data_IF_026791068629
#
_entry.id   IF_026791068629
#
_cell.length_a   1.000
_cell.length_b   1.000
_cell.length_c   1.000
_cell.angle_alpha   90.00
_cell.angle_beta   90.00
_cell.angle_gamma   90.00
#
_symmetry.space_group_name_H-M   'P 1'
#
loop_
_entity.id
_entity.type
_entity.pdbx_description
1 polymer ?
#
# COMPACT_ATOMS: atom_id res chain seq x y z
N UNK A 1 -19.64 23.96 14.75
CA UNK A 1 -19.09 25.05 13.42
C UNK A 1 -20.79 25.15 13.02
N UNK A 2 -21.06 26.39 12.45
CA UNK A 2 -22.00 26.42 11.34
C UNK A 2 -21.86 25.54 10.10
N UNK A 3 -23.09 25.21 9.21
CA UNK A 3 -23.36 24.40 8.24
C UNK A 3 -22.13 25.48 6.87
N UNK A 4 -22.31 26.55 7.09
CA UNK A 4 -22.04 27.24 6.08
C UNK A 4 -20.56 27.28 5.76
N UNK A 5 -19.89 27.42 6.99
CA UNK A 5 -18.61 27.26 7.31
C UNK A 5 -17.85 25.85 6.60
N UNK A 6 -18.31 24.36 6.95
CA UNK A 6 -18.28 23.34 6.11
C UNK A 6 -18.05 23.20 4.55
N UNK A 7 -19.38 24.27 4.35
CA UNK A 7 -19.50 24.29 2.77
C UNK A 7 -17.93 25.53 2.46
N UNK A 8 -18.15 25.70 2.93
CA UNK A 8 -16.74 27.15 2.56
C UNK A 8 -15.71 26.14 2.65
N UNK A 9 -14.96 25.56 3.95
CA UNK A 9 -13.96 24.86 3.92
C UNK A 9 -13.88 23.96 2.71
N UNK A 10 -15.34 22.86 2.24
CA UNK A 10 -15.26 22.03 1.53
C UNK A 10 -15.30 22.98 0.04
N UNK A 11 -15.91 23.55 -0.23
CA UNK A 11 -15.38 24.50 -1.47
C UNK A 11 -13.57 25.23 -1.75
N UNK A 12 -13.14 25.17 -0.23
CA UNK A 12 -11.52 25.50 -0.47
C UNK A 12 -10.98 24.12 -0.65
N UNK A 13 -11.27 22.99 0.12
CA UNK A 13 -10.66 21.72 -0.26
C UNK A 13 -10.97 21.47 -2.17
N UNK A 14 -12.02 21.52 -2.53
CA UNK A 14 -12.71 21.68 -3.78
C UNK A 14 -11.67 22.58 -5.08
N UNK A 15 -11.00 23.42 -4.56
CA UNK A 15 -10.35 24.30 -5.27
C UNK A 15 -8.40 23.30 -5.29
N UNK A 16 -8.16 23.44 -3.74
CA UNK A 16 -6.94 22.69 -3.87
C UNK A 16 -6.83 21.23 -4.76
N UNK A 17 -7.70 20.77 -4.58
CA UNK A 17 -8.10 19.07 -5.37
C UNK A 17 -8.06 19.49 -6.95
N UNK A 18 -8.22 21.24 -7.37
CA UNK A 18 -7.71 21.06 -8.73
C UNK A 18 -6.31 22.11 -8.88
N UNK A 19 -6.27 22.26 -8.34
CA UNK A 19 -4.39 22.55 -8.17
C UNK A 19 -3.86 21.58 -8.37
N UNK A 20 -4.03 20.13 -6.97
CA UNK A 20 -3.28 18.98 -7.02
C UNK A 20 -3.33 18.52 -8.30
N UNK A 21 -4.41 18.09 -9.34
CA UNK A 21 -4.54 18.02 -10.65
C UNK A 21 -3.49 18.41 -11.46
N UNK A 22 -3.64 20.27 -11.93
CA UNK A 22 -2.78 20.69 -12.89
C UNK A 22 -1.23 20.52 -12.30
N UNK A 23 -0.62 20.44 -10.80
CA UNK A 23 0.43 19.97 -10.57
C UNK A 23 1.35 18.29 -10.77
N UNK A 24 -0.13 17.71 -10.73
CA UNK A 24 0.12 16.11 -11.37
C UNK A 24 0.49 16.11 -12.78
N UNK A 25 -0.58 16.50 -13.58
CA UNK A 25 -0.21 16.94 -14.90
C UNK A 25 0.82 17.20 -15.38
N UNK A 26 1.63 18.44 -14.71
CA UNK A 26 3.02 18.97 -14.75
C UNK A 26 3.72 18.07 -14.42
N UNK A 27 3.91 17.37 -13.41
CA UNK A 27 4.89 16.37 -13.53
C UNK A 27 5.09 15.40 -14.48
N UNK A 28 3.82 15.07 -14.98
CA UNK A 28 3.04 13.77 -15.99
C UNK A 28 4.16 14.48 -17.40
N UNK A 29 3.93 15.56 -17.40
CA UNK A 29 4.53 16.24 -19.00
C UNK A 29 5.92 17.16 -18.80
N UNK A 30 6.77 16.93 -17.48
CA UNK A 30 7.75 17.03 -17.43
C UNK A 30 8.77 16.80 -18.36
N UNK A 31 9.44 17.38 -19.53
CA UNK A 31 10.51 16.32 -20.13
C UNK A 31 12.15 16.93 -19.60
N UNK A 32 12.69 16.19 -19.69
CA UNK A 32 14.37 16.36 -19.49
C UNK A 32 14.91 16.65 -20.66
N UNK A 33 15.40 18.10 -20.82
CA UNK A 33 16.56 18.27 -21.86
C UNK A 33 17.60 17.90 -22.10
N UNK A 34 18.70 16.96 -22.75
CA UNK A 34 20.07 16.56 -22.55
C UNK A 34 20.57 17.67 -22.83
N UNK A 35 21.31 17.84 -21.37
CA UNK A 35 22.60 18.64 -21.27
C UNK A 35 21.93 19.49 -19.81
N UNK A 36 20.23 19.62 -19.46
CA UNK A 36 20.43 20.28 -18.09
C UNK A 36 20.03 18.95 -17.27
N UNK A 37 20.87 17.50 -17.14
CA UNK A 37 20.11 16.98 -16.26
C UNK A 37 21.83 17.02 -15.73
N UNK A 38 21.57 16.77 -14.27
CA UNK A 38 23.35 16.60 -13.34
C UNK A 38 23.47 15.22 -13.74
N UNK A 39 24.44 14.81 -14.01
CA UNK A 39 25.30 13.66 -14.24
C UNK A 39 25.84 12.92 -12.92
N UNK A 40 25.59 13.91 -11.87
CA UNK A 40 26.07 13.77 -10.74
C UNK A 40 24.71 13.51 -9.71
N UNK A 41 24.15 12.74 -8.65
CA UNK A 41 23.34 12.09 -7.66
C UNK A 41 22.51 13.23 -6.86
N UNK A 42 22.05 14.67 -7.28
CA UNK A 42 21.50 15.04 -6.06
C UNK A 42 19.60 15.51 -6.37
N UNK A 43 19.25 14.25 -6.15
CA UNK A 43 18.07 13.86 -6.68
C UNK A 43 16.88 14.88 -6.10
N UNK A 44 17.49 15.63 -4.87
CA UNK A 44 16.86 16.71 -4.09
C UNK A 44 16.64 17.83 -4.98
N UNK A 45 17.79 18.41 -5.99
CA UNK A 45 17.42 19.76 -6.83
C UNK A 45 17.65 19.57 -7.92
N UNK A 46 16.01 18.44 -8.70
CA UNK A 46 15.52 18.22 -9.60
C UNK A 46 14.28 19.13 -9.29
N UNK A 47 13.70 19.82 -10.34
CA UNK A 47 12.37 20.45 -10.59
C UNK A 47 11.82 19.21 -10.24
N UNK A 48 11.89 17.93 -10.85
CA UNK A 48 10.97 16.92 -10.58
C UNK A 48 10.55 16.55 -9.05
N UNK A 49 11.92 16.49 -8.45
CA UNK A 49 11.39 16.40 -7.06
C UNK A 49 11.15 17.16 -6.38
N UNK A 50 11.53 17.97 -6.22
CA UNK A 50 11.05 19.56 -5.47
C UNK A 50 9.22 19.60 -6.05
N UNK A 51 8.74 19.26 -7.19
CA UNK A 51 7.13 19.12 -7.64
C UNK A 51 6.48 17.80 -7.20
N UNK A 52 7.12 17.05 -6.83
CA UNK A 52 6.96 15.59 -5.84
C UNK A 52 6.46 16.04 -4.26
N UNK A 53 7.51 16.23 -3.81
CA UNK A 53 7.69 17.00 -2.46
C UNK A 53 6.28 17.60 -2.18
N UNK A 54 6.32 18.79 -3.16
CA UNK A 54 4.86 19.94 -2.71
C UNK A 54 3.60 18.84 -2.88
N UNK A 55 3.48 18.19 -4.42
CA UNK A 55 2.35 17.44 -4.44
C UNK A 55 2.03 16.41 -3.23
N UNK A 56 3.23 15.86 -2.84
CA UNK A 56 3.19 14.86 -1.64
C UNK A 56 2.80 15.67 -0.26
N UNK A 57 2.83 16.49 -0.03
CA UNK A 57 2.49 17.61 0.70
C UNK A 57 1.18 18.07 0.85
N UNK A 58 1.08 18.31 -0.08
CA UNK A 58 -0.72 18.71 -0.42
C UNK A 58 -1.60 17.44 -0.62
N UNK A 59 -1.28 16.09 -1.13
CA UNK A 59 -2.23 15.41 -1.01
C UNK A 59 -2.36 14.85 0.76
N UNK A 60 -1.24 14.76 1.67
CA UNK A 60 -1.44 14.57 3.03
C UNK A 60 -2.45 15.71 3.43
N UNK A 61 -1.78 17.01 3.66
CA UNK A 61 -2.84 17.55 4.09
C UNK A 61 -4.05 18.15 3.29
N UNK A 62 -4.84 17.92 2.17
CA UNK A 62 -5.91 17.23 1.79
C UNK A 62 -6.52 16.16 2.36
N UNK A 63 -5.77 15.28 2.69
CA UNK A 63 -6.53 13.93 3.53
C UNK A 63 -6.71 14.44 4.83
N UNK A 64 -5.71 14.82 5.07
CA UNK A 64 -5.85 15.05 6.56
C UNK A 64 -7.57 16.07 6.63
N UNK A 65 -7.60 17.14 6.02
CA UNK A 65 -8.36 18.23 6.31
C UNK A 65 -9.72 17.13 6.06
N UNK A 66 -10.12 16.53 4.75
CA UNK A 66 -11.14 15.16 4.52
C UNK A 66 -11.43 14.51 5.54
N UNK A 67 -10.64 14.36 6.61
CA UNK A 67 -10.66 13.57 7.72
C UNK A 67 -11.31 13.82 8.80
N UNK A 68 -10.88 15.41 8.87
CA UNK A 68 -11.68 16.62 9.80
C UNK A 68 -12.70 17.19 9.64
N UNK A 69 -13.15 17.07 8.57
CA UNK A 69 -14.31 17.30 7.76
C UNK A 69 -15.52 16.27 7.81
N UNK A 70 -14.92 15.14 7.36
CA UNK A 70 -15.97 14.03 8.45
C UNK A 70 -16.49 13.99 9.20
N UNK A 71 -15.18 13.88 10.09
CA UNK A 71 -15.84 14.11 11.56
C UNK A 71 -16.78 15.07 11.99
N UNK A 72 -15.91 16.31 11.57
CA UNK A 72 -17.01 17.84 11.59
C UNK A 72 -18.16 17.70 11.13
N UNK A 73 -18.16 17.04 10.07
CA UNK A 73 -19.67 16.32 9.73
C UNK A 73 -20.80 15.14 10.37
N UNK A 74 -19.82 14.02 11.01
CA UNK A 74 -20.25 13.10 11.81
C UNK A 74 -20.79 13.67 13.05
N UNK A 75 -20.33 14.84 13.57
CA UNK A 75 -20.58 15.28 14.47
C UNK A 75 -21.96 16.21 14.75
N UNK A 76 -22.43 16.87 13.50
CA UNK A 76 -23.07 17.64 13.30
C UNK A 76 -24.50 16.83 13.90
N UNK A 77 -25.34 17.54 14.65
CA UNK A 77 -26.55 16.85 14.90
C UNK A 77 -27.36 17.28 14.10
N UNK A 78 -27.94 16.05 13.46
CA UNK A 78 -29.25 15.39 12.45
C UNK A 78 -30.36 16.04 13.02
N UNK A 79 -30.99 16.91 11.61
CA UNK A 79 -32.02 17.71 12.42
C UNK A 79 -33.04 16.26 12.65
N UNK A 80 -34.47 16.84 12.92
CA UNK A 80 -35.63 15.60 12.97
C UNK A 80 -35.79 14.62 11.28
N UNK A 81 -35.91 13.22 11.46
CA UNK A 81 -35.93 12.97 10.27
C UNK A 81 -36.49 13.63 9.26
N UNK A 82 -35.69 13.85 8.20
CA UNK A 82 -37.19 14.31 6.75
C UNK A 82 -36.68 15.96 6.86
N UNK A 83 -35.96 16.37 7.65
CA UNK A 83 -35.28 18.05 7.94
C UNK A 83 -34.64 18.75 7.06
N UNK A 84 -34.78 19.69 6.61
CA UNK A 84 -33.67 20.53 5.59
C UNK A 84 -32.43 20.09 5.74
N UNK A 85 -31.58 20.34 7.16
CA UNK A 85 -30.65 20.10 7.85
C UNK A 85 -30.29 18.82 7.59
N UNK A 86 -31.26 17.94 7.50
CA UNK A 86 -30.52 16.19 7.67
C UNK A 86 -30.24 16.16 5.83
N UNK A 87 -31.19 16.76 5.32
CA UNK A 87 -30.74 16.87 3.46
C UNK A 87 -29.50 17.30 3.27
N UNK A 88 -29.46 18.62 3.92
CA UNK A 88 -28.09 19.03 3.75
C UNK A 88 -26.75 18.98 4.23
N UNK A 89 -26.88 17.99 5.42
CA UNK A 89 -25.81 16.49 5.88
C UNK A 89 -25.57 15.83 4.77
N UNK A 90 -26.68 15.29 4.46
CA UNK A 90 -26.22 13.52 3.38
C UNK A 90 -25.98 14.29 2.36
N UNK A 91 -26.24 15.44 1.87
CA UNK A 91 -25.18 16.31 0.81
C UNK A 91 -24.45 16.64 0.69
N UNK A 92 -23.43 17.01 2.05
CA UNK A 92 -22.26 17.01 2.53
C UNK A 92 -21.56 15.72 2.33
N UNK A 93 -22.13 14.60 3.21
CA UNK A 93 -21.38 13.24 2.92
C UNK A 93 -20.93 12.92 1.28
N UNK A 94 -22.41 13.07 0.51
CA UNK A 94 -22.27 12.75 -0.74
C UNK A 94 -20.96 13.01 -1.11
N UNK A 95 -20.93 14.36 -0.50
CA UNK A 95 -19.85 15.64 -1.82
C UNK A 95 -18.18 14.74 -1.19
N UNK A 96 -18.41 14.56 0.09
CA UNK A 96 -17.06 14.24 0.88
C UNK A 96 -17.08 12.86 0.12
N UNK A 97 -17.66 12.29 -0.05
CA UNK A 97 -17.77 10.70 -0.70
C UNK A 97 -16.80 10.62 -1.88
N UNK A 98 -17.29 11.72 -2.78
CA UNK A 98 -16.69 11.98 -3.95
C UNK A 98 -15.52 12.49 -4.02
N UNK A 99 -14.94 13.16 -3.53
CA UNK A 99 -13.94 13.82 -3.27
C UNK A 99 -13.17 13.09 -2.46
N UNK A 100 -12.61 12.10 -1.76
CA UNK A 100 -12.15 10.76 -0.82
C UNK A 100 -11.91 10.17 -2.44
N UNK A 101 -12.66 9.97 -3.32
CA UNK A 101 -12.60 9.17 -4.34
C UNK A 101 -11.76 9.18 -5.35
N UNK A 102 -12.19 10.86 -5.54
CA UNK A 102 -11.20 11.95 -6.33
C UNK A 102 -9.84 11.74 -5.95
N UNK A 103 -9.58 12.13 -4.62
CA UNK A 103 -8.00 11.76 -3.99
C UNK A 103 -7.36 10.33 -4.14
N UNK A 104 -8.39 9.62 -3.81
CA UNK A 104 -8.10 8.46 -4.05
C UNK A 104 -7.28 8.06 -5.93
N UNK A 105 -7.72 8.21 -6.79
CA UNK A 105 -7.77 8.94 -8.02
C UNK A 105 -5.79 9.63 -8.08
N UNK A 106 -6.23 10.40 -7.73
CA UNK A 106 -4.97 11.60 -7.52
C UNK A 106 -3.82 10.89 -7.16
N UNK A 107 -3.94 10.02 -5.97
CA UNK A 107 -2.96 9.62 -5.90
C UNK A 107 -2.11 8.15 -6.38
N UNK A 108 -2.77 7.49 -7.49
CA UNK A 108 -2.37 6.45 -8.47
C UNK A 108 -2.17 7.22 -10.06
N UNK A 109 -2.71 8.50 -10.26
CA UNK A 109 -2.18 9.20 -11.20
C UNK A 109 -0.84 9.93 -10.73
N UNK A 110 -0.75 10.50 -9.74
CA UNK A 110 0.61 10.61 -9.06
C UNK A 110 1.54 9.91 -9.25
N UNK A 111 1.06 8.55 -8.59
CA UNK A 111 2.56 7.87 -9.40
C UNK A 111 2.82 7.21 -10.56
N UNK A 112 1.93 7.25 -11.15
CA UNK A 112 2.10 7.56 -12.67
C UNK A 112 2.99 8.40 -13.10
N UNK A 113 2.75 9.66 -12.85
CA UNK A 113 3.30 11.17 -13.29
C UNK A 113 4.73 10.64 -12.90
N UNK A 114 5.03 10.17 -11.52
CA UNK A 114 6.47 10.33 -10.82
C UNK A 114 7.35 9.06 -11.82
N UNK A 115 6.65 8.06 -12.10
CA UNK A 115 7.34 6.97 -13.41
C UNK A 115 7.16 8.05 -14.52
N UNK A 116 6.52 8.22 -14.90
CA UNK A 116 7.00 9.18 -16.32
C UNK A 116 8.10 9.77 -16.08
N UNK A 117 7.89 10.74 -15.20
CA UNK A 117 8.86 11.57 -14.88
C UNK A 117 10.46 10.89 -14.70
N UNK A 118 10.50 10.12 -14.09
CA UNK A 118 11.78 9.39 -13.95
C UNK A 118 12.25 8.57 -15.12
N UNK A 119 10.97 8.04 -16.14
CA UNK A 119 11.46 7.55 -17.29
C UNK A 119 11.98 8.52 -18.02
N UNK A 120 11.46 9.85 -18.29
CA UNK A 120 11.82 10.53 -18.85
C UNK A 120 13.29 11.10 -18.79
N UNK A 121 13.77 11.50 -17.57
CA UNK A 121 14.86 11.33 -16.64
C UNK A 121 16.05 10.22 -17.43
N UNK A 122 15.62 9.02 -17.47
CA UNK A 122 16.80 7.88 -17.51
C UNK A 122 16.67 8.41 -18.90
N UNK A 123 15.60 8.51 -20.21
CA UNK A 123 15.59 8.40 -21.70
C UNK A 123 16.54 9.52 -21.93
N UNK A 124 16.82 10.66 -21.14
CA UNK A 124 17.28 11.85 -21.40
C UNK A 124 18.74 11.60 -20.92
N UNK A 125 18.88 11.11 -19.87
CA UNK A 125 20.60 10.19 -19.21
C UNK A 125 20.97 9.40 -20.74
N UNK A 126 20.61 8.85 -20.76
CA UNK A 126 20.58 7.78 -22.50
C UNK A 126 21.15 8.51 -23.45
N UNK A 127 20.40 9.36 -24.23
CA UNK A 127 20.32 10.24 -25.01
C UNK A 127 21.80 11.16 -24.88
N UNK A 128 21.99 11.50 -23.93
CA UNK A 128 23.50 12.37 -23.59
C UNK A 128 24.66 11.28 -23.37
N UNK A 129 24.23 10.28 -23.36
CA UNK A 129 25.56 9.13 -22.93
C UNK A 129 25.50 9.08 -24.79
N UNK A 130 24.46 8.72 -25.80
CA UNK A 130 24.79 8.52 -26.62
C UNK A 130 25.40 9.46 -27.51
N UNK A 131 24.86 11.09 -27.54
CA UNK A 131 25.44 12.05 -27.91
C UNK A 131 27.45 12.12 -27.45
N UNK A 132 27.27 12.20 -26.15
CA UNK A 132 28.98 11.77 -25.63
C UNK A 132 29.76 10.54 -27.04
N UNK A 133 29.17 9.77 -26.71
CA UNK A 133 29.66 8.59 -27.70
C UNK A 133 29.43 9.05 -29.14
N UNK A 134 28.89 9.45 -29.83
CA UNK A 134 28.72 9.76 -30.86
C UNK A 134 30.07 10.92 -31.46
N UNK A 135 30.27 11.61 -30.72
CA UNK A 135 31.38 13.14 -30.24
C UNK A 135 32.84 12.61 -30.03
N UNK A 136 32.97 11.17 -29.34
CA UNK A 136 33.83 10.63 -29.57
C UNK A 136 34.33 9.13 -30.66
N UNK A 137 33.19 8.92 -31.38
CA UNK A 137 33.51 7.67 -32.27
C UNK A 137 33.35 8.92 -33.84
N UNK A 138 32.92 9.77 -33.78
CA UNK A 138 33.55 10.57 -35.22
C UNK A 138 34.87 10.90 -35.44
N UNK A 139 35.70 9.89 -36.38
CA UNK A 139 36.46 10.30 -36.93
C UNK A 139 37.71 11.76 -36.96
N UNK A 140 38.28 11.75 -36.24
CA UNK A 140 39.18 13.05 -37.13
C UNK A 140 39.58 12.94 -38.44
N UNK A 141 38.58 12.66 -39.33
CA UNK A 141 39.29 13.05 -40.84
C UNK A 141 40.53 13.80 -40.49
N UNK A 142 41.37 13.47 -41.07
CA UNK A 142 42.84 13.79 -41.84
C UNK A 142 42.28 14.73 -42.75
N UNK A 143 41.68 15.93 -42.62
CA UNK A 143 41.41 17.05 -43.92
C UNK A 143 43.25 17.70 -44.00
N UNK A 144 43.81 16.94 -44.83
CA UNK A 144 44.59 18.27 -45.88
C UNK A 144 43.77 18.92 -46.11
N UNK A 145 44.11 20.43 -46.18
CA UNK A 145 43.73 21.30 -47.41
C UNK A 145 42.96 22.57 -46.59
N UNK A 146 43.71 23.40 -46.06
CA UNK A 146 43.45 25.40 -46.32
C UNK A 146 42.41 25.48 -45.38
N UNK A 147 42.97 26.75 -44.71
CA UNK A 147 42.41 28.05 -43.77
C UNK A 147 41.53 28.34 -43.12
N UNK A 148 41.51 28.80 -42.15
CA UNK A 148 41.26 29.69 -41.63
C UNK A 148 40.19 29.20 -40.03
N UNK A 149 41.36 29.22 -38.86
CA UNK A 149 40.61 29.91 -37.89
C UNK A 149 41.04 28.93 -36.47
N UNK A 150 42.05 30.23 -35.98
CA UNK A 150 42.80 30.41 -34.97
C UNK A 150 42.47 29.48 -33.70
N UNK A 151 43.70 28.51 -32.67
CA UNK A 151 43.63 28.78 -31.83
C UNK A 151 45.07 28.96 -31.70
N UNK A 152 46.17 29.09 -30.86
CA UNK A 152 47.58 29.61 -30.55
C UNK A 152 48.10 28.14 -29.89
N UNK A 153 49.02 27.44 -29.72
CA UNK A 153 49.96 27.58 -29.04
C UNK A 153 51.36 27.83 -29.83
N UNK A 154 51.98 28.54 -29.27
CA UNK A 154 53.50 29.29 -29.79
C UNK A 154 54.42 28.72 -29.00
N UNK A 155 55.40 27.94 -30.09
CA UNK A 155 56.73 27.53 -29.72
C UNK A 155 57.60 28.47 -30.33
N UNK A 156 58.43 28.71 -29.42
CA UNK A 156 59.58 29.12 -30.15
C UNK A 156 60.84 29.06 -30.67
N UNK A 157 61.45 29.01 -31.79
CA UNK A 157 62.71 28.63 -32.42
C UNK A 157 63.94 29.52 -31.80
N UNK A 158 65.06 29.32 -30.82
CA UNK A 158 65.91 29.68 -30.94
C UNK A 158 66.96 29.37 -31.80
N UNK A 159 67.82 30.56 -31.95
CA UNK A 159 69.26 30.63 -32.31
C UNK A 159 69.66 29.98 -33.27
N UNK A 160 70.16 30.94 -34.10
CA UNK A 160 71.35 30.80 -35.39
C UNK A 160 72.34 30.90 -34.57
N UNK A 161 73.73 30.31 -34.98
CA UNK A 161 74.81 30.26 -34.62
C UNK A 161 75.82 29.75 -35.97
N UNK A 162 76.62 30.53 -36.21
CA UNK A 162 77.44 30.42 -37.01
C UNK A 162 78.29 29.47 -36.67
N UNK A 163 78.89 28.55 -37.84
CA UNK A 163 80.37 28.33 -38.32
C UNK A 163 80.84 28.28 -39.51
N UNK A 164 81.42 28.82 -40.45
CA UNK A 164 82.82 29.04 -40.95
C UNK A 164 82.91 27.47 -41.85
N UNK A 165 83.03 27.24 -42.83
CA UNK A 165 83.94 26.34 -44.24
C UNK A 165 84.10 25.04 -43.70
N UNK A 166 83.46 24.23 -44.04
CA UNK A 166 83.29 22.67 -43.89
C UNK A 166 82.18 22.47 -45.28
N UNK A 167 82.81 21.44 -46.07
CA UNK A 167 82.09 20.88 -47.57
C UNK A 167 80.49 20.58 -47.29
N UNK A 168 79.71 21.59 -47.78
CA UNK A 168 78.19 20.89 -47.46
C UNK A 168 77.82 19.53 -47.20
N UNK A 169 78.06 18.74 -47.63
CA UNK A 169 78.26 17.20 -47.30
C UNK A 169 78.15 16.36 -45.93
N UNK A 170 79.60 17.04 -45.63
CA UNK A 170 80.14 16.71 -43.88
C UNK A 170 79.37 17.51 -43.20
N UNK A 171 78.30 18.34 -43.54
CA UNK A 171 77.66 19.35 -42.50
C UNK A 171 76.13 18.83 -42.82
N UNK A 172 75.71 18.07 -44.12
CA UNK A 172 74.65 17.19 -43.75
C UNK A 172 74.56 16.00 -42.94
N UNK A 173 76.09 15.03 -43.49
CA UNK A 173 76.37 13.97 -42.18
C UNK A 173 76.16 14.17 -41.14
N UNK A 174 77.09 15.49 -40.12
CA UNK A 174 76.98 15.98 -39.18
C UNK A 174 75.79 15.91 -38.59
N UNK A 175 75.15 16.92 -39.31
CA UNK A 175 73.79 17.20 -38.97
C UNK A 175 72.90 16.35 -38.63
N UNK A 176 72.75 15.14 -39.49
CA UNK A 176 71.93 13.95 -39.28
C UNK A 176 72.21 12.82 -38.17
N UNK A 177 73.84 12.55 -38.15
CA UNK A 177 73.89 11.92 -36.90
C UNK A 177 73.26 12.86 -35.94
N UNK A 178 73.95 14.16 -35.39
CA UNK A 178 73.26 15.06 -34.56
C UNK A 178 71.66 14.77 -33.84
N UNK A 179 70.90 14.85 -35.11
CA UNK A 179 69.57 14.28 -35.08
C UNK A 179 69.15 13.14 -34.90
N UNK A 180 69.66 12.33 -35.70
CA UNK A 180 69.65 10.85 -34.64
C UNK A 180 69.78 10.50 -33.31
N UNK A 181 70.93 11.28 -32.75
CA UNK A 181 71.33 11.12 -31.29
C UNK A 181 70.03 12.17 -30.97
N UNK A 182 70.15 13.29 -31.06
CA UNK A 182 68.82 14.45 -30.62
C UNK A 182 67.51 13.39 -30.66
N UNK A 183 66.96 12.39 -31.50
CA UNK A 183 66.15 11.56 -31.69
C UNK A 183 65.90 10.55 -30.76
N UNK A 184 67.28 9.94 -30.32
CA UNK A 184 67.33 8.85 -29.20
C UNK A 184 67.29 9.27 -28.46
N UNK A 185 67.78 10.80 -27.84
CA UNK A 185 67.47 11.39 -26.76
C UNK A 185 66.10 11.62 -26.17
N UNK A 186 65.65 12.46 -27.12
CA UNK A 186 63.86 12.31 -27.06
C UNK A 186 63.39 11.43 -26.86
N UNK A 187 63.38 9.83 -27.91
CA UNK A 187 62.54 9.14 -27.43
C UNK A 187 63.01 8.45 -26.11
N UNK A 188 64.20 8.44 -25.70
CA UNK A 188 64.39 7.51 -24.42
C UNK A 188 63.67 8.75 -23.04
N UNK A 189 63.68 10.26 -23.41
CA UNK A 189 62.73 10.96 -22.64
C UNK A 189 61.49 10.87 -22.03
N UNK A 190 60.93 10.29 -23.50
CA UNK A 190 59.29 9.63 -23.68
C UNK A 190 59.12 8.27 -23.55
N UNK A 191 60.04 7.26 -23.37
CA UNK A 191 59.92 5.91 -23.15
C UNK A 191 60.16 6.56 -20.90
N UNK A 192 61.23 7.05 -20.86
CA UNK A 192 60.57 7.47 -19.03
C UNK A 192 59.70 8.07 -18.96
N UNK A 193 59.20 9.11 -19.38
CA UNK A 193 57.66 9.40 -19.30
C UNK A 193 56.58 8.42 -19.21
N UNK A 194 56.46 7.56 -20.86
CA UNK A 194 56.12 6.62 -20.58
C UNK A 194 55.40 5.47 -19.88
N UNK A 195 56.17 5.40 -18.88
CA UNK A 195 56.69 4.04 -17.72
C UNK A 195 56.06 4.84 -16.46
N UNK A 196 56.22 6.53 -16.56
CA UNK A 196 55.64 6.64 -15.30
C UNK A 196 54.08 6.65 -15.26
N UNK A 197 53.44 7.58 -16.60
CA UNK A 197 52.30 7.00 -16.95
C UNK A 197 51.80 5.59 -16.56
N UNK A 198 52.35 5.17 -17.48
CA UNK A 198 52.01 3.73 -17.30
C UNK A 198 52.23 3.01 -16.05
N UNK A 199 52.71 3.30 -14.57
CA UNK A 199 52.69 2.87 -13.22
C UNK A 199 51.77 3.49 -13.04
N UNK A 200 51.32 4.81 -13.19
CA UNK A 200 50.12 5.67 -12.84
C UNK A 200 48.72 5.29 -13.35
N UNK A 201 48.52 4.44 -14.74
CA UNK A 201 47.73 3.96 -14.95
C UNK A 201 47.57 2.78 -14.41
N UNK A 202 48.07 2.13 -14.44
CA UNK A 202 48.11 0.62 -13.47
C UNK A 202 47.40 1.11 -12.22
N UNK A 203 48.20 1.66 -11.48
CA UNK A 203 47.47 2.06 -10.14
C UNK A 203 45.74 2.66 -10.34
N UNK A 204 45.63 3.10 -10.97
CA UNK A 204 44.20 3.81 -11.31
C UNK A 204 43.05 2.41 -11.84
N UNK A 205 44.13 1.37 -12.63
CA UNK A 205 42.88 0.50 -13.51
C UNK A 205 43.05 -0.59 -12.18
N UNK A 206 44.03 -0.62 -11.28
CA UNK A 206 43.89 -1.78 -10.04
C UNK A 206 42.98 -0.93 -9.26
N UNK A 207 42.78 0.42 -8.50
CA UNK A 207 41.47 1.55 -7.84
C UNK A 207 40.79 1.01 -8.44
N UNK A 208 40.37 1.23 -9.80
CA UNK A 208 39.23 0.76 -10.26
C UNK A 208 38.76 -0.61 -9.90
N UNK A 209 39.19 -1.91 -9.72
CA UNK A 209 39.11 -2.98 -10.07
C UNK A 209 38.74 -3.28 -9.02
N UNK A 210 39.29 -2.70 -7.63
CA UNK A 210 39.36 -2.92 -6.28
C UNK A 210 37.36 -2.24 -6.10
N UNK A 211 37.06 -0.88 -6.49
CA UNK A 211 35.94 -0.51 -6.41
C UNK A 211 34.82 -1.07 -7.20
N UNK A 212 35.26 -2.01 -8.52
CA UNK A 212 34.30 -2.39 -8.70
C UNK A 212 34.17 -3.85 -8.26
N UNK A 213 34.98 -4.70 -7.34
CA UNK A 213 34.49 -5.58 -6.38
C UNK A 213 34.13 -4.82 -5.35
N UNK A 214 33.92 -3.85 -4.42
CA UNK A 214 33.41 -3.56 -3.55
C UNK A 214 31.96 -3.23 -3.95
N UNK A 215 31.66 -2.64 -5.31
CA UNK A 215 30.73 -2.47 -5.45
C UNK A 215 29.96 -3.62 -5.98
N UNK A 216 30.65 -4.87 -6.52
CA UNK A 216 29.68 -6.30 -6.78
C UNK A 216 29.30 -6.96 -5.06
N UNK A 217 30.38 -6.61 -4.28
CA UNK A 217 30.50 -7.03 -2.65
C UNK A 217 28.94 -6.48 -2.08
N UNK A 218 28.49 -5.33 -2.22
CA UNK A 218 27.54 -4.22 -1.92
C UNK A 218 26.14 -4.57 -2.50
N UNK A 219 26.14 -5.14 -3.73
CA UNK A 219 25.30 -5.53 -4.64
C UNK A 219 25.13 -7.38 -4.20
N UNK A 220 25.82 -7.88 -3.49
CA UNK A 220 25.62 -9.25 -3.36
C UNK A 220 25.11 -9.07 -1.88
N UNK A 221 25.48 -8.02 -0.82
CA UNK A 221 25.31 -8.30 0.61
C UNK A 221 23.86 -6.96 0.34
N UNK A 222 23.46 -6.46 -0.76
CA UNK A 222 21.72 -6.13 -0.52
C UNK A 222 21.06 -7.05 -1.40
N UNK A 223 21.69 -8.12 -2.07
CA UNK A 223 20.64 -9.19 -2.77
C UNK A 223 20.59 -10.34 -1.38
N UNK A 224 21.54 -10.56 -0.77
CA UNK A 224 21.18 -11.03 0.60
C UNK A 224 20.70 -10.50 1.99
N UNK A 225 20.79 -9.08 2.10
CA UNK A 225 19.69 -8.66 2.83
C UNK A 225 18.67 -8.13 2.19
N UNK A 226 18.24 -8.71 0.85
CA UNK A 226 16.81 -8.25 0.35
C UNK A 226 16.08 -10.04 0.23
N UNK A 227 16.83 -11.03 0.56
CA UNK A 227 16.55 -12.22 0.66
C UNK A 227 16.22 -12.60 1.93
N UNK A 228 16.83 -12.33 3.33
CA UNK A 228 16.86 -12.10 4.67
C UNK A 228 15.95 -11.49 4.69
N UNK A 229 15.00 -9.91 4.43
CA UNK A 229 14.20 -9.26 4.32
C UNK A 229 13.31 -10.28 4.08
N UNK A 230 13.25 -10.78 2.96
CA UNK A 230 12.07 -11.52 1.92
C UNK A 230 11.80 -12.72 2.98
N UNK A 231 12.62 -13.23 3.47
CA UNK A 231 12.75 -14.32 3.83
C UNK A 231 11.57 -14.22 5.89
N UNK A 232 12.34 -12.99 6.37
CA UNK A 232 11.43 -12.75 7.27
C UNK A 232 10.11 -11.91 7.29
N UNK A 233 9.75 -11.30 6.26
CA UNK A 233 8.73 -10.64 5.50
C UNK A 233 7.83 -12.12 5.04
N UNK A 234 8.38 -13.22 4.71
CA UNK A 234 7.93 -14.27 4.30
C UNK A 234 7.29 -14.89 5.38
N UNK A 235 8.20 -15.15 6.25
CA UNK A 235 7.80 -15.64 7.65
C UNK A 235 6.91 -15.22 8.50
N UNK A 236 6.53 -13.38 8.59
CA UNK A 236 5.55 -12.68 9.38
C UNK A 236 4.70 -13.16 8.41
N UNK A 237 4.27 -13.16 7.01
CA UNK A 237 3.07 -12.96 6.14
C UNK A 237 2.57 -14.89 6.12
N UNK A 238 3.53 -15.67 6.19
CA UNK A 238 2.57 -17.32 6.36
C UNK A 238 3.10 -17.16 7.83
N UNK A 239 3.47 -16.51 8.50
CA UNK A 239 2.81 -16.24 10.30
C UNK A 239 1.30 -15.81 10.50
N UNK A 240 1.15 -14.79 10.16
CA UNK A 240 -0.12 -14.19 9.79
C UNK A 240 -1.21 -14.83 9.00
N UNK A 241 -0.71 -15.96 7.66
CA UNK A 241 -1.33 -17.00 7.66
C UNK A 241 -2.32 -17.72 8.26
N UNK A 242 -1.79 -18.36 9.29
CA UNK A 242 -2.25 -19.24 10.68
C UNK A 242 -3.35 -18.37 11.43
N UNK A 243 -3.14 -16.42 11.05
CA UNK A 243 -3.98 -16.36 12.21
C UNK A 243 -5.06 -15.43 11.31
N UNK A 244 -4.82 -15.84 9.84
CA UNK A 244 -5.99 -16.08 9.00
C UNK A 244 -6.91 -16.59 8.39
N UNK A 245 -5.95 -18.04 9.17
CA UNK A 245 -6.99 -19.48 9.31
C UNK A 245 -7.94 -19.35 10.52
N UNK A 246 -7.31 -18.83 11.82
CA UNK A 246 -8.15 -18.87 13.08
C UNK A 246 -9.29 -17.96 12.54
N UNK A 247 -9.44 -16.38 12.02
CA UNK A 247 -10.33 -15.30 11.66
C UNK A 247 -11.27 -15.83 10.85
N UNK A 248 -10.54 -16.73 9.73
CA UNK A 248 -11.59 -17.43 8.45
C UNK A 248 -12.74 -18.33 9.99
N UNK A 249 -11.95 -19.14 10.58
CA UNK A 249 -12.83 -20.36 11.00
C UNK A 249 -13.70 -19.99 11.59
N UNK A 250 -13.20 -19.10 13.14
CA UNK A 250 -14.25 -18.20 13.46
C UNK A 250 -14.98 -17.70 12.88
N UNK A 251 -14.92 -16.49 11.61
CA UNK A 251 -16.23 -15.99 10.87
C UNK A 251 -16.90 -17.03 10.84
N UNK A 252 -16.71 -18.30 10.13
CA UNK A 252 -17.80 -19.17 9.73
C UNK A 252 -18.57 -20.07 10.26
N UNK A 253 -17.91 -20.03 11.68
CA UNK A 253 -18.85 -20.69 13.10
C UNK A 253 -19.61 -19.47 13.34
N UNK A 254 -19.42 -17.99 13.19
CA UNK A 254 -20.06 -17.19 13.58
C UNK A 254 -21.08 -17.10 12.43
N UNK A 255 -21.14 -17.34 10.95
CA UNK A 255 -22.01 -17.41 10.32
C UNK A 255 -22.95 -18.45 10.49
N UNK A 256 -22.13 -19.89 10.90
CA UNK A 256 -23.06 -21.08 10.85
C UNK A 256 -24.46 -20.66 12.32
N UNK A 257 -23.68 -19.70 13.59
CA UNK A 257 -24.90 -20.03 14.46
C UNK A 257 -25.62 -18.74 13.83
N UNK A 258 -25.37 -17.28 13.40
CA UNK A 258 -26.23 -16.46 12.74
C UNK A 258 -26.93 -17.21 12.09
N UNK A 259 -26.91 -18.05 11.07
CA UNK A 259 -27.89 -18.55 9.90
C UNK A 259 -28.66 -19.57 10.78
N UNK A 260 -27.93 -20.30 11.60
CA UNK A 260 -28.66 -21.34 12.92
C UNK A 260 -29.63 -20.50 13.37
N UNK A 261 -29.36 -18.93 14.09
CA UNK A 261 -30.50 -18.16 14.75
C UNK A 261 -31.08 -17.30 13.55
N UNK A 262 -31.38 -17.40 12.37
CA UNK A 262 -31.94 -16.94 11.59
C UNK A 262 -32.91 -17.68 11.19
N UNK A 263 -32.18 -18.87 10.98
CA UNK A 263 -33.79 -20.56 10.96
C UNK A 263 -34.09 -20.79 11.90
N UNK A 264 -33.75 -20.77 13.11
CA UNK A 264 -34.77 -20.79 14.20
C UNK A 264 -35.81 -19.97 14.64
N UNK A 265 -35.31 -18.24 14.12
CA UNK A 265 -36.02 -17.18 14.82
C UNK A 265 -36.78 -17.06 13.86
N UNK A 266 -36.28 -17.01 12.55
CA UNK A 266 -37.20 -16.73 11.12
C UNK A 266 -38.23 -17.60 10.98
N UNK A 267 -37.65 -19.48 11.02
CA UNK A 267 -38.44 -20.06 10.52
C UNK A 267 -39.74 -21.00 11.60
N UNK A 268 -39.38 -20.62 12.93
CA UNK A 268 -40.76 -20.90 13.69
C UNK A 268 -41.13 -19.98 14.30
N UNK A 269 -40.85 -18.60 14.47
CA UNK A 269 -41.82 -17.56 14.51
C UNK A 269 -42.76 -17.11 13.50
N UNK A 270 -42.36 -16.45 13.03
CA UNK A 270 -42.85 -15.63 11.33
C UNK A 270 -43.32 -16.43 10.76
N UNK A 271 -42.97 -18.21 10.43
CA UNK A 271 -43.60 -19.13 10.01
C UNK A 271 -44.67 -19.66 10.34
N UNK A 272 -45.15 -19.16 12.08
CA UNK A 272 -46.35 -20.12 12.30
C UNK A 272 -47.84 -18.78 12.51
N UNK A 273 -46.56 -17.47 12.16
CA UNK A 273 -47.86 -16.06 12.32
C UNK A 273 -48.66 -16.36 10.38
N UNK A 274 -47.21 -16.63 9.65
CA UNK A 274 -47.69 -16.82 8.53
C UNK A 274 -48.73 -18.47 7.81
N UNK A 275 -48.71 -18.96 8.88
CA UNK A 275 -50.01 -20.42 8.64
C UNK A 275 -51.21 -19.77 9.67
N UNK A 276 -50.59 -19.17 10.69
CA UNK A 276 -51.73 -18.79 11.76
C UNK A 276 -52.60 -17.76 10.89
N UNK A 277 -51.99 -16.61 10.24
CA UNK A 277 -52.79 -15.12 9.64
C UNK A 277 -54.17 -15.36 8.90
N UNK A 278 -53.50 -16.44 7.57
CA UNK A 278 -54.40 -17.23 6.62
C UNK A 278 -55.43 -17.68 7.42
N UNK A 279 -55.18 -18.72 8.35
CA UNK A 279 -56.11 -19.63 8.79
C UNK A 279 -57.22 -18.74 9.64
N UNK A 280 -56.75 -17.91 10.33
CA UNK A 280 -57.29 -16.69 10.83
C UNK A 280 -58.58 -15.94 9.96
N UNK A 281 -57.74 -15.82 9.15
CA UNK A 281 -58.63 -14.91 7.98
C UNK A 281 -59.44 -15.89 7.03
N UNK A 282 -59.33 -16.96 7.12
CA UNK A 282 -60.56 -18.01 6.42
C UNK A 282 -61.19 -18.33 7.64
N UNK A 283 -60.85 -17.88 8.64
CA UNK A 283 -61.96 -18.08 9.86
C UNK A 283 -63.22 -17.23 10.28
N UNK A 284 -62.33 -15.92 9.76
CA UNK A 284 -63.08 -14.67 10.01
C UNK A 284 -64.11 -14.46 8.40
N UNK A 285 -63.80 -15.38 7.67
CA UNK A 285 -64.48 -14.85 6.28
C UNK A 285 -65.20 -16.37 6.09
N UNK A 286 -65.11 -17.26 6.76
CA UNK A 286 -66.29 -18.13 6.77
C UNK A 286 -67.26 -18.19 7.80
N UNK A 287 -67.15 -17.68 8.69
CA UNK A 287 -68.06 -17.01 9.98
C UNK A 287 -68.73 -15.50 9.56
N UNK A 288 -68.03 -15.01 8.74
CA UNK A 288 -68.52 -13.52 8.35
C UNK A 288 -69.82 -13.63 7.09
N UNK A 289 -69.44 -14.90 6.38
CA UNK A 289 -70.68 -15.13 5.17
C UNK A 289 -71.83 -15.94 5.71
N UNK A 290 -71.40 -16.67 6.68
CA UNK A 290 -72.53 -17.45 7.17
C UNK A 290 -73.70 -15.74 7.84
N UNK A 291 -73.41 -15.31 8.18
CA UNK A 291 -74.16 -14.19 9.19
C UNK A 291 -74.88 -13.00 8.52
N UNK A 292 -74.48 -12.62 7.06
CA UNK A 292 -75.42 -12.18 5.97
C UNK A 292 -76.12 -12.73 4.86
N UNK A 293 -76.52 -14.23 5.36
CA UNK A 293 -77.49 -14.94 4.29
C UNK A 293 -78.80 -14.95 5.54
N UNK A 294 -78.44 -14.75 6.68
CA UNK A 294 -80.13 -14.66 7.24
C UNK A 294 -81.11 -13.63 7.82
N UNK A 295 -80.88 -12.57 6.45
CA UNK A 295 -81.70 -11.69 6.38
C UNK A 295 -81.96 -11.25 4.75
N UNK A 296 -82.93 -11.82 4.14
CA UNK A 296 -83.33 -11.16 3.26
C UNK A 296 -85.25 -12.74 2.36
N UNK A 297 -85.83 -12.74 3.20
CA UNK A 297 -86.89 -13.26 2.30
C UNK A 297 -88.03 -13.53 3.47
N UNK A 298 -89.36 -13.43 3.45
CA UNK A 298 -90.38 -12.82 2.86
C UNK A 298 -91.52 -12.35 3.59
N UNK A 299 -92.56 -11.51 3.10
CA UNK A 299 -94.33 -11.11 3.39
C UNK A 299 -94.49 -11.63 4.51
N UNK A 300 -95.09 -11.19 5.75
CA UNK A 300 -96.40 -11.17 5.54
C UNK A 300 -97.10 -10.18 6.36
N UNK A 301 -98.31 -8.78 6.11
CA UNK A 301 -99.65 -8.65 6.51
C UNK A 301 -99.44 -8.84 8.16
N UNK A 302 -99.90 -7.60 9.03
CA UNK A 302 -101.07 -6.97 9.65
C UNK A 302 -100.81 -5.70 10.00
N UNK A 303 -101.60 -4.68 9.31
CA UNK A 303 -102.38 -4.01 10.68
C UNK A 303 -102.11 -3.28 11.61
N UNK A 304 -101.69 -2.07 11.86
CA UNK A 304 -102.67 -1.16 12.75
C UNK A 304 -101.86 -0.22 14.40
N UNK A 305 -101.97 1.08 13.42
CA UNK A 305 -102.35 1.92 14.42
C UNK A 305 -101.04 2.72 15.30
N UNK A 306 -101.61 4.32 15.13
CA UNK A 306 -100.15 5.15 15.83
C UNK A 306 -100.32 5.46 16.95
N UNK A 307 -99.05 5.46 17.70
CA UNK A 307 -98.82 6.87 19.05
C UNK A 307 -97.42 6.99 19.17
N UNK A 308 -97.33 8.39 19.45
CA UNK A 308 -96.05 8.90 19.80
C UNK A 308 -95.56 8.81 21.27
N UNK A 309 -93.73 8.79 21.37
CA UNK A 309 -93.20 9.10 22.63
C UNK A 309 -93.40 8.52 23.95
N UNK A 310 -92.09 8.40 24.33
CA UNK A 310 -91.75 7.99 25.66
C UNK A 310 -90.23 7.44 25.89
N UNK A 311 -89.67 8.51 26.50
CA UNK A 311 -88.16 8.20 27.07
C UNK A 311 -88.38 7.52 28.53
N UNK A 312 -87.34 7.26 29.04
CA UNK A 312 -87.09 6.75 30.04
C UNK A 312 -87.10 4.92 30.55
N UNK A 313 -85.89 4.24 30.54
CA UNK A 313 -85.41 3.81 32.24
C UNK A 313 -86.04 2.59 33.06
N UNK A 314 -85.00 1.62 33.17
CA UNK A 314 -84.79 1.08 34.73
C UNK A 314 -85.40 -0.92 34.44
N UNK A 315 -84.44 -1.65 35.07
CA UNK A 315 -84.19 -2.27 36.14
C UNK A 315 -84.75 -4.28 35.34
N UNK A 316 -84.74 -4.84 36.18
CA UNK A 316 -83.34 -5.44 37.46
C UNK A 316 -83.76 -6.87 37.39
N UNK A 317 -82.91 -8.13 37.12
CA UNK A 317 -82.86 -9.42 38.76
C UNK A 317 -81.52 -9.66 38.38
N UNK A 318 -81.20 -10.05 39.31
CA UNK A 318 -80.04 -11.00 39.88
C UNK A 318 -79.99 -12.15 40.46
N UNK A 319 -79.03 -13.13 40.09
CA UNK A 319 -79.34 -14.47 40.74
C UNK A 319 -77.97 -15.45 40.33
N UNK A 320 -76.93 -15.62 40.35
CA UNK A 320 -76.08 -15.63 42.11
C UNK A 320 -74.57 -16.09 41.70
N UNK A 321 -73.78 -15.70 42.53
CA UNK A 321 -72.38 -16.12 43.03
C UNK A 321 -72.76 -17.05 43.85
N UNK A 322 -71.43 -18.29 44.26
CA UNK A 322 -70.06 -17.93 44.64
C UNK A 322 -68.97 -18.69 43.98
N UNK A 323 -67.67 -18.97 43.98
CA UNK A 323 -67.34 -20.16 44.12
C UNK A 323 -65.34 -19.31 44.07
N UNK A 324 -64.53 -19.30 44.99
CA UNK A 324 -63.33 -19.30 45.51
C UNK A 324 -62.11 -20.01 44.49
N UNK A 325 -61.45 -19.48 43.62
CA UNK A 325 -60.27 -20.63 43.73
C UNK A 325 -58.77 -19.67 42.76
N UNK A 326 -58.45 -18.96 44.11
CA UNK A 326 -56.99 -18.17 43.81
C UNK A 326 -56.04 -19.09 43.56
N UNK A 327 -55.47 -19.65 43.20
CA UNK A 327 -54.01 -20.00 44.41
C UNK A 327 -52.27 -18.80 43.31
N UNK A 328 -51.82 -18.43 44.61
CA UNK A 328 -50.67 -17.86 44.57
C UNK A 328 -49.51 -18.99 44.47
N UNK A 329 -48.54 -18.23 43.54
CA UNK A 329 -46.83 -19.16 43.91
C UNK A 329 -46.21 -18.03 43.47
N UNK A 330 -45.65 -17.59 44.64
CA UNK A 330 -44.47 -18.32 45.92
C UNK A 330 -43.24 -17.11 45.45
N UNK A 331 -42.58 -16.23 46.31
CA UNK A 331 -41.41 -15.58 46.03
C UNK A 331 -40.58 -16.35 46.84
N UNK A 332 -39.36 -17.43 46.73
CA UNK A 332 -38.58 -17.80 47.80
C UNK A 332 -37.43 -17.45 46.70
N UNK A 333 -36.67 -16.50 47.63
CA UNK A 333 -35.23 -15.95 48.32
C UNK A 333 -34.26 -17.33 48.19
N UNK A 334 -33.19 -17.07 47.60
CA UNK A 334 -32.23 -18.22 48.22
C UNK A 334 -30.58 -18.06 47.43
N UNK A 335 -30.42 -17.21 48.06
CA UNK A 335 -28.31 -16.90 47.89
C UNK A 335 -28.08 -17.40 48.71
N UNK A 336 -26.70 -18.01 49.15
CA UNK A 336 -25.69 -18.42 48.27
C UNK A 336 -25.48 -19.94 48.64
N UNK A 337 -24.22 -20.31 47.57
CA UNK A 337 -23.15 -20.45 48.06
C UNK A 337 -21.77 -20.71 46.70
N UNK A 338 -21.00 -19.77 47.16
CA UNK A 338 -19.55 -20.01 46.03
C UNK A 338 -18.79 -21.22 47.10
N UNK A 339 -18.32 -22.03 45.83
CA UNK A 339 -17.43 -22.61 45.89
C UNK A 339 -16.46 -21.86 44.79
N UNK A 340 -15.01 -21.89 45.94
CA UNK A 340 -13.94 -21.43 44.63
C UNK A 340 -13.57 -22.47 43.29
N UNK A 341 -13.67 -22.27 42.38
CA UNK A 341 -13.33 -23.16 41.45
C UNK A 341 -11.66 -22.97 41.16
N UNK A 342 -10.30 -23.43 42.01
CA UNK A 342 -9.14 -22.60 42.09
C UNK A 342 -8.82 -22.86 40.30
N UNK A 343 -8.17 -22.17 39.53
CA UNK A 343 -7.40 -22.14 38.69
C UNK A 343 -6.70 -22.87 38.81
N UNK A 344 -5.83 -23.17 39.33
CA UNK A 344 -4.41 -24.16 40.07
C UNK A 344 -4.71 -25.52 39.37
N UNK A 345 -5.72 -26.14 40.14
CA UNK A 345 -6.23 -27.55 39.56
C UNK A 345 -5.99 -27.99 38.21
N UNK A 346 -6.73 -26.93 36.96
CA UNK A 346 -6.53 -27.36 35.81
C UNK A 346 -5.06 -27.36 34.92
N UNK A 347 -4.64 -26.14 35.81
CA UNK A 347 -3.32 -25.94 35.22
C UNK A 347 -2.32 -27.25 35.66
N UNK A 348 -2.70 -27.86 37.36
CA UNK A 348 -1.99 -29.60 37.54
C UNK A 348 -2.39 -30.21 36.49
N UNK A 349 -3.43 -30.21 36.16
CA UNK A 349 -4.14 -31.67 35.38
C UNK A 349 -3.77 -31.80 34.09
N UNK A 350 -3.18 -30.33 33.09
CA UNK A 350 -2.73 -30.05 32.19
C UNK A 350 -1.22 -30.30 32.25
N UNK A 351 -0.47 -29.95 33.13
CA UNK A 351 1.55 -29.70 33.76
C UNK A 351 1.24 -31.62 33.42
N UNK A 352 0.28 -32.81 34.22
CA UNK A 352 0.29 -34.21 34.44
C UNK A 352 0.40 -34.94 32.92
N UNK A 353 -0.45 -33.98 32.08
CA UNK A 353 -0.87 -34.41 30.33
C UNK A 353 0.40 -34.49 29.75
N UNK A 354 1.31 -33.16 30.06
CA UNK A 354 2.45 -32.63 29.03
C UNK A 354 3.61 -33.89 29.80
N UNK A 355 3.83 -34.07 31.17
CA UNK A 355 4.73 -34.33 31.81
C UNK A 355 5.02 -36.75 31.26
N UNK A 356 3.36 -36.41 31.22
CA UNK A 356 3.32 -38.17 30.61
C UNK A 356 3.34 -38.66 28.85
N UNK A 357 3.41 -37.20 28.33
CA UNK A 357 3.62 -36.94 26.85
C UNK A 357 5.21 -37.33 26.19
N UNK A 358 6.15 -37.41 27.16
CA UNK A 358 7.57 -37.26 27.19
C UNK A 358 8.14 -38.42 28.05
N UNK A 359 7.80 -39.28 28.74
CA UNK A 359 8.24 -40.49 29.13
C UNK A 359 7.55 -41.91 28.61
N UNK A 360 8.20 -41.82 27.05
CA UNK A 360 8.38 -43.34 26.03
C UNK A 360 8.89 -43.00 24.98
N UNK A 361 10.27 -42.96 24.73
CA UNK A 361 10.83 -43.24 23.31
C UNK A 361 12.68 -43.39 23.77
N UNK A 362 12.90 -44.30 24.66
CA UNK A 362 14.06 -44.73 24.72
C UNK A 362 14.59 -44.90 23.07
N UNK A 363 15.97 -44.49 22.36
CA UNK A 363 16.21 -44.51 20.92
C UNK A 363 17.31 -46.04 20.84
N UNK A 364 17.06 -46.95 19.78
CA UNK A 364 17.86 -47.43 19.38
C UNK A 364 19.47 -47.61 18.59
N UNK A 365 20.55 -48.37 19.53
CA UNK A 365 21.77 -48.64 19.17
C UNK A 365 21.93 -48.47 17.89
N UNK A 366 22.92 -47.53 17.56
CA UNK A 366 24.29 -47.78 16.73
C UNK A 366 24.75 -48.59 15.69
N UNK A 367 25.19 -48.43 14.27
CA UNK A 367 26.75 -48.11 14.35
C UNK A 367 27.21 -47.26 13.29
N UNK A 368 28.34 -46.14 13.78
CA UNK A 368 29.26 -45.43 12.84
C UNK A 368 30.48 -46.11 12.39
N UNK A 369 30.91 -45.90 11.33
CA UNK A 369 31.95 -46.32 11.19
C UNK A 369 33.19 -45.29 11.21
N UNK A 370 34.08 -46.45 12.39
CA UNK A 370 34.88 -45.60 13.69
C UNK A 370 36.14 -45.12 12.60
N UNK A 371 36.64 -44.01 12.98
CA UNK A 371 38.37 -43.34 12.62
C UNK A 371 39.27 -44.09 13.60
N UNK A 372 39.97 -44.57 13.58
CA UNK A 372 41.44 -45.22 14.01
C UNK A 372 41.99 -45.97 13.16
N UNK A 373 43.67 -45.63 13.29
CA UNK A 373 44.64 -45.01 13.54
C UNK A 373 45.68 -45.08 13.19
N UNK A 374 46.64 -44.36 13.36
CA UNK A 374 48.07 -44.29 12.21
C UNK A 374 48.97 -43.51 12.35
N UNK A 375 49.93 -43.48 13.57
CA UNK A 375 51.02 -42.83 14.47
C UNK A 375 52.12 -43.62 13.10
N UNK A 376 52.85 -42.63 12.43
CA UNK A 376 54.72 -42.71 12.49
C UNK A 376 55.30 -43.16 10.95
N UNK A 377 55.70 -42.53 10.49
CA UNK A 377 57.28 -42.97 9.83
C UNK A 377 57.52 -41.99 8.73
N UNK A 378 58.85 -41.29 9.06
CA UNK A 378 59.90 -41.01 8.88
C UNK A 378 60.70 -41.48 7.85
N UNK A 379 61.50 -40.54 7.29
CA UNK A 379 62.74 -41.33 6.41
C UNK A 379 62.71 -41.13 4.77
N UNK A 380 63.59 -40.18 4.50
CA UNK A 380 64.77 -40.33 2.83
C UNK A 380 63.88 -40.16 1.79
N UNK A 381 64.00 -39.47 1.19
CA UNK A 381 65.09 -39.39 -0.08
C UNK A 381 65.04 -37.43 -0.58
#
# INVERSE_FOLDING_TARGET
MSLEGLQERLAALQETTAQLRDLIDRLASLRFTPGAVPLRVDEENTVSAELSSEISQILREEEDELEILKEETEDLRSGRPGSDAEHQKTRLRDALARLEKELSLYRISFRQAQLAARQSLIEAQRLEREILLKSYSEPVSPTDGETNGSTTVTHPPFRKQQTTSLSEEDQQVVAASTEATRGLHRLRDNIEKALLVSNATHETLQESSTALTQVGDSYMSLDTMLSSSKELLGTLVKSQKSDTWYLQTSLYMLLVTLAWLVFRRWMYGPLWWLVWLPLRLLFRTSVGVSNAVSRSGDHSSHSSAPGPARVEDQKASVEGLPGDSLPTADVQTKQPDAAPVDPDSMIEKVGRVVDEADGSGEPPVVPQPSAEGGTIEKDEL
#
